data_IF_626779790242
#
_entry.id   IF_626779790242
#
_cell.length_a   1.000
_cell.length_b   1.000
_cell.length_c   1.000
_cell.angle_alpha   90.00
_cell.angle_beta   90.00
_cell.angle_gamma   90.00
#
_symmetry.space_group_name_H-M   'P 1'
#
loop_
_entity.id
_entity.type
_entity.pdbx_description
1 polymer ?
#
# COMPACT_ATOMS: atom_id res chain seq x y z
N UNK A 1 -40.70 9.95 1.53
CA UNK A 1 -40.06 10.76 0.69
C UNK A 1 -38.67 11.45 1.78
N UNK A 2 -37.59 10.80 2.33
CA UNK A 2 -36.81 11.56 2.70
C UNK A 2 -35.42 10.49 2.98
N UNK A 3 -35.07 10.15 2.42
CA UNK A 3 -33.63 8.98 2.12
C UNK A 3 -32.60 10.10 2.19
N UNK A 4 -32.34 10.61 3.27
CA UNK A 4 -31.15 11.49 3.76
C UNK A 4 -29.88 10.49 3.28
N UNK A 5 -29.59 10.61 2.20
CA UNK A 5 -28.49 10.35 1.47
C UNK A 5 -27.28 11.01 1.81
N UNK A 6 -26.75 10.36 3.10
CA UNK A 6 -25.52 10.66 3.58
C UNK A 6 -24.25 10.14 2.35
N UNK A 7 -24.29 11.04 1.17
CA UNK A 7 -23.15 10.79 0.28
C UNK A 7 -21.81 11.42 1.34
N UNK A 8 -21.11 10.29 1.88
CA UNK A 8 -19.93 10.48 2.37
C UNK A 8 -19.03 10.45 1.92
N UNK A 9 -18.38 11.57 1.69
CA UNK A 9 -17.85 11.83 0.37
C UNK A 9 -16.37 11.27 0.73
N UNK A 10 -16.28 9.94 -0.53
CA UNK A 10 -15.22 9.14 0.32
C UNK A 10 -13.29 10.23 0.18
N UNK A 11 -13.07 9.93 1.68
CA UNK A 11 -11.89 11.02 1.73
C UNK A 11 -10.99 10.17 1.14
N UNK A 12 -9.73 10.78 0.13
CA UNK A 12 -8.17 10.44 0.39
C UNK A 12 -8.05 9.82 2.25
N UNK A 13 -7.72 8.94 2.47
CA UNK A 13 -7.20 8.74 3.73
C UNK A 13 -5.18 9.46 3.67
N UNK A 14 -4.78 9.63 4.55
CA UNK A 14 -3.56 9.98 5.06
C UNK A 14 -2.58 9.10 4.91
N UNK A 15 -1.68 8.63 4.41
CA UNK A 15 -0.75 7.49 4.26
C UNK A 15 0.86 8.18 4.41
N UNK A 16 1.62 7.54 5.62
CA UNK A 16 2.78 8.45 4.90
C UNK A 16 3.70 6.69 5.40
N UNK A 17 5.03 6.50 4.20
CA UNK A 17 5.88 6.15 4.35
C UNK A 17 7.30 6.07 4.59
N UNK A 18 7.98 5.35 5.00
CA UNK A 18 9.39 5.40 4.43
C UNK A 18 9.67 4.35 3.49
N UNK A 19 10.98 4.87 2.82
CA UNK A 19 11.96 3.32 2.52
C UNK A 19 12.97 2.90 3.20
N UNK A 20 13.09 1.42 3.27
CA UNK A 20 14.48 0.88 3.69
C UNK A 20 14.69 0.10 2.49
N UNK A 21 16.04 0.43 2.25
CA UNK A 21 16.75 -0.33 1.05
C UNK A 21 17.72 -1.12 1.56
N UNK A 22 18.00 -1.11 3.09
CA UNK A 22 18.54 -2.71 3.57
C UNK A 22 17.59 -3.70 3.35
N UNK A 23 16.69 -3.86 3.90
CA UNK A 23 15.53 -4.77 3.59
C UNK A 23 14.45 -5.18 2.51
N UNK A 24 14.57 -3.86 1.75
CA UNK A 24 13.79 -4.00 -0.23
C UNK A 24 12.46 -3.91 1.12
N UNK A 25 11.95 -2.92 1.08
CA UNK A 25 10.78 -2.41 1.70
C UNK A 25 10.15 -1.04 2.08
N UNK A 26 9.34 -0.82 1.66
CA UNK A 26 8.16 0.43 1.92
C UNK A 26 7.39 0.20 3.18
N UNK A 27 7.90 0.92 4.74
CA UNK A 27 7.29 0.42 5.61
C UNK A 27 6.03 1.91 6.10
N UNK A 28 5.26 1.49 6.71
CA UNK A 28 3.61 2.48 6.62
C UNK A 28 4.42 2.48 8.23
N UNK A 29 4.84 4.29 8.26
CA UNK A 29 4.95 4.78 9.50
C UNK A 29 3.81 5.47 10.35
N UNK A 30 2.80 6.22 9.07
CA UNK A 30 1.42 6.61 10.00
C UNK A 30 0.45 6.51 8.67
N UNK A 31 -1.31 5.66 9.12
CA UNK A 31 -2.29 5.52 8.10
C UNK A 31 -3.51 6.14 8.91
N UNK A 32 -4.48 6.93 8.74
CA UNK A 32 -5.71 7.41 8.82
C UNK A 32 -6.53 5.74 9.61
N UNK A 33 -7.37 6.11 10.63
CA UNK A 33 -8.26 4.92 10.60
C UNK A 33 -8.91 4.33 9.53
N UNK A 34 -9.27 3.36 9.67
CA UNK A 34 -9.95 2.69 8.70
C UNK A 34 -9.47 2.29 7.42
N UNK A 35 -8.27 2.22 7.11
CA UNK A 35 -7.81 2.25 5.52
C UNK A 35 -7.49 0.49 5.45
N UNK A 36 -8.36 0.07 4.55
CA UNK A 36 -7.59 -1.61 4.09
C UNK A 36 -6.71 -1.64 2.84
N UNK A 37 -6.05 -2.90 3.23
CA UNK A 37 -5.26 -2.78 2.00
C UNK A 37 -5.97 -3.03 1.51
N UNK A 38 -7.00 -4.05 0.39
CA UNK A 38 -8.11 -3.80 -0.05
C UNK A 38 -8.34 -2.78 -0.95
N UNK A 39 -8.23 -1.53 -0.68
CA UNK A 39 -8.63 -0.37 -1.35
C UNK A 39 -7.40 -0.15 -1.95
N UNK A 40 -5.89 -0.01 -1.25
CA UNK A 40 -4.92 0.34 -2.11
C UNK A 40 -4.50 -0.85 -3.04
N UNK A 41 -4.04 0.44 -4.30
CA UNK A 41 -3.76 -0.44 -5.31
C UNK A 41 -2.01 0.05 -5.33
N UNK A 42 -0.84 -0.93 -5.69
CA UNK A 42 0.38 -1.04 -5.44
C UNK A 42 0.64 -1.45 -6.88
N UNK A 43 1.56 -0.20 -7.28
CA UNK A 43 1.92 -0.26 -8.94
C UNK A 43 3.65 0.38 -8.71
N UNK A 44 4.24 -0.45 -9.97
CA UNK A 44 5.65 -0.47 -9.62
C UNK A 44 6.35 0.35 -11.19
N UNK A 45 7.14 0.90 -11.05
CA UNK A 45 7.90 1.40 -12.36
C UNK A 45 8.72 0.52 -13.38
N UNK A 46 8.87 -0.68 -12.68
CA UNK A 46 9.11 -2.29 -13.44
C UNK A 46 7.79 -2.92 -12.87
N UNK A 47 7.16 -3.38 -14.23
CA UNK A 47 6.34 -4.02 -14.76
C UNK A 47 7.18 -5.89 -14.04
N UNK A 48 7.88 -5.98 -13.59
CA UNK A 48 8.31 -7.12 -13.50
C UNK A 48 8.76 -6.90 -12.31
N UNK A 49 8.71 -6.35 -11.75
CA UNK A 49 9.05 -6.11 -9.91
C UNK A 49 7.88 -6.87 -9.63
N UNK A 50 8.48 -7.88 -8.51
CA UNK A 50 7.58 -8.45 -7.29
C UNK A 50 7.19 -8.11 -5.97
N UNK A 51 5.99 -8.05 -5.71
CA UNK A 51 6.25 -7.75 -4.06
C UNK A 51 5.05 -8.59 -3.30
N UNK A 52 5.59 -8.23 -2.10
CA UNK A 52 4.19 -8.83 -1.54
C UNK A 52 4.20 -7.83 0.34
N UNK A 53 3.00 -7.73 0.13
CA UNK A 53 2.25 -6.73 1.65
C UNK A 53 2.72 -7.74 3.06
N UNK A 54 3.46 -7.28 4.21
CA UNK A 54 3.49 -7.97 5.77
C UNK A 54 3.21 -7.42 6.15
N UNK A 55 2.94 -7.77 7.25
CA UNK A 55 2.64 -7.32 8.63
C UNK A 55 3.88 -7.26 9.22
N UNK A 56 3.56 -6.32 10.47
CA UNK A 56 4.81 -5.78 11.80
C UNK A 56 5.81 -7.26 11.95
N UNK A 57 4.92 -7.84 11.34
CA UNK A 57 5.87 -9.45 12.00
C UNK A 57 6.50 -9.77 10.72
N UNK A 58 6.80 -9.34 10.08
CA UNK A 58 6.88 -9.84 8.67
C UNK A 58 6.17 -10.76 7.47
N UNK A 59 5.23 -10.84 8.25
CA UNK A 59 4.60 -12.09 7.51
C UNK A 59 3.79 -12.05 6.83
N UNK A 60 3.64 -12.45 5.24
CA UNK A 60 2.87 -12.14 4.22
C UNK A 60 1.23 -12.32 4.49
N UNK A 61 0.69 -11.10 3.74
CA UNK A 61 -0.69 -10.72 4.08
C UNK A 61 -1.86 -11.63 2.88
N UNK A 62 -1.28 -11.37 1.84
CA UNK A 62 -2.14 -12.18 0.82
C UNK A 62 -0.45 -12.72 -0.26
N UNK A 63 -1.37 -13.26 -1.63
CA UNK A 63 -0.67 -13.51 -3.03
C UNK A 63 0.33 -12.37 -2.85
N UNK A 64 1.75 -12.85 -3.91
CA UNK A 64 2.17 -11.85 -4.70
C UNK A 64 1.88 -10.72 -5.57
N UNK A 65 2.00 -9.47 -5.36
CA UNK A 65 1.43 -8.95 -6.33
C UNK A 65 0.03 -8.27 -6.58
N UNK A 66 -0.85 -9.11 -5.20
CA UNK A 66 -2.03 -8.61 -5.34
C UNK A 66 -2.47 -8.42 -3.45
N UNK A 67 -3.14 -7.31 -3.85
CA UNK A 67 -4.14 -6.62 -2.39
C UNK A 67 -5.90 -6.81 -1.97
N UNK A 68 -6.14 -6.96 -3.50
CA UNK A 68 -7.54 -7.54 -3.67
C UNK A 68 -8.20 -8.66 -2.57
N UNK A 69 -6.86 -9.53 -2.25
CA UNK A 69 -7.53 -10.77 -1.66
C UNK A 69 -7.18 -10.31 0.40
N UNK A 70 -6.80 -8.82 0.29
CA UNK A 70 -6.07 -8.45 1.26
C UNK A 70 -7.63 -8.19 2.64
N UNK A 71 -8.07 -9.26 3.63
CA UNK A 71 -9.46 -8.37 4.26
C UNK A 71 -8.91 -7.84 5.53
N UNK A 72 -7.96 -7.80 5.93
CA UNK A 72 -7.38 -6.55 6.91
C UNK A 72 -7.13 -5.17 6.78
N UNK A 73 -7.00 -4.60 7.56
CA UNK A 73 -6.74 -3.02 7.63
C UNK A 73 -4.95 -2.91 7.97
N UNK A 74 -5.09 -1.64 7.26
CA UNK A 74 -3.45 -1.21 7.52
C UNK A 74 -2.98 -0.81 8.70
N UNK A 75 -2.16 -0.84 9.13
CA UNK A 75 -1.59 -0.81 10.94
C UNK A 75 -0.32 -0.12 10.28
N UNK A 76 0.33 0.46 11.55
CA UNK A 76 1.84 1.19 11.26
C UNK A 76 2.88 -0.13 11.48
N UNK A 77 4.15 0.00 10.85
CA UNK A 77 4.70 -0.94 10.71
C UNK A 77 4.62 -2.36 9.94
N UNK A 78 3.55 -2.51 9.13
CA UNK A 78 3.20 -3.02 7.90
C UNK A 78 4.03 -2.03 6.74
N UNK A 79 4.50 -3.32 5.91
CA UNK A 79 5.30 -2.97 4.61
C UNK A 79 5.01 -3.62 3.71
N UNK A 80 5.66 -3.24 2.25
CA UNK A 80 5.69 -3.82 0.73
C UNK A 80 7.02 -4.11 0.84
N UNK A 81 7.23 -5.69 0.90
CA UNK A 81 8.85 -6.07 0.63
C UNK A 81 8.63 -6.44 -1.13
N UNK A 82 9.48 -5.63 -1.81
CA UNK A 82 10.46 -5.72 -2.86
C UNK A 82 11.39 -7.12 -2.86
N UNK A 83 10.22 -8.25 -4.30
CA UNK A 83 10.99 -9.73 -3.89
C UNK A 83 11.83 -9.25 -5.73
N UNK A 84 12.73 -10.22 -6.07
CA UNK A 84 13.62 -10.51 -6.90
C UNK A 84 13.81 -9.45 -8.22
N UNK A 85 14.36 -8.47 -7.37
CA UNK A 85 14.41 -7.09 -8.41
C UNK A 85 15.55 -6.55 -7.93
N UNK A 86 16.40 -5.78 -8.83
CA UNK A 86 17.65 -5.02 -8.77
C UNK A 86 17.15 -4.13 -9.42
N UNK A 87 18.15 -2.82 -8.90
CA UNK A 87 18.33 -1.54 -9.34
C UNK A 87 17.02 -0.74 -8.09
N UNK A 88 16.93 0.69 -8.83
CA UNK A 88 15.68 1.67 -8.16
C UNK A 88 14.84 1.15 -9.08
N UNK A 89 13.75 0.71 -7.81
CA UNK A 89 12.27 0.42 -8.16
C UNK A 89 11.42 1.31 -7.22
N UNK A 90 10.31 2.45 -7.76
CA UNK A 90 9.37 3.04 -7.40
C UNK A 90 8.45 2.35 -7.18
N UNK A 91 7.74 1.99 -6.04
CA UNK A 91 6.16 1.78 -5.57
C UNK A 91 5.67 3.27 -5.70
N UNK A 92 4.83 2.99 -6.30
CA UNK A 92 3.09 4.30 -6.53
C UNK A 92 2.11 3.55 -5.33
N UNK A 93 1.34 3.99 -4.54
CA UNK A 93 0.35 4.03 -3.67
C UNK A 93 -0.68 4.56 -4.24
N UNK A 94 -1.63 3.81 -4.71
CA UNK A 94 -3.01 4.65 -5.09
C UNK A 94 -4.49 4.23 -4.46
N UNK A 95 -4.97 5.35 -3.64
CA UNK A 95 -6.24 5.09 -3.37
C UNK A 95 -7.46 4.48 -4.19
N UNK A 96 -7.85 3.56 -4.54
CA UNK A 96 -8.74 3.12 -5.46
C UNK A 96 -10.14 3.72 -5.22
N UNK A 97 -10.71 3.70 -4.66
CA UNK A 97 -12.22 4.46 -3.94
C UNK A 97 -11.90 6.20 -4.87
N UNK A 98 -11.08 6.59 -4.72
CA UNK A 98 -10.88 8.25 -5.38
C UNK A 98 -10.17 8.32 -6.33
N UNK A 99 -9.12 7.38 -6.63
CA UNK A 99 -7.88 7.22 -7.14
C UNK A 99 -6.86 8.16 -7.67
N UNK A 100 -6.68 8.66 -6.35
CA UNK A 100 -6.19 9.37 -5.21
C UNK A 100 -4.73 8.95 -5.30
N UNK A 101 -3.06 9.61 -6.08
CA UNK A 101 -1.80 9.15 -5.70
C UNK A 101 -1.70 9.09 -4.16
N UNK A 102 -1.31 8.56 -3.25
CA UNK A 102 -0.95 8.62 -2.11
C UNK A 102 0.51 9.01 -1.84
N UNK A 103 1.52 8.28 -2.79
CA UNK A 103 2.85 8.97 -2.63
C UNK A 103 3.35 7.84 -3.52
N UNK A 104 4.71 8.08 -3.50
CA UNK A 104 5.76 7.32 -4.34
C UNK A 104 7.09 6.96 -3.79
N UNK A 105 7.60 6.17 -3.46
CA UNK A 105 8.69 5.83 -2.49
C UNK A 105 9.99 4.67 -3.66
N UNK A 106 10.81 4.89 -3.75
CA UNK A 106 12.04 4.46 -4.30
C UNK A 106 12.44 3.79 -3.29
N UNK A 107 12.79 2.14 -3.74
CA UNK A 107 13.99 1.56 -2.87
C UNK A 107 14.84 0.72 -3.88
N UNK A 108 16.43 1.35 -3.27
CA UNK A 108 17.19 0.23 -4.70
C UNK A 108 17.10 -0.75 -3.49
N UNK A 109 17.31 -2.01 -4.82
CA UNK A 109 17.28 -3.39 -4.28
C UNK A 109 18.46 -4.07 -4.89
#
# INVERSE_FOLDING_TARGET
LTKGGLQGTTQTPDIQCSSDSATNRIIIESVDANVRWSDIEISTNNANATWQVQNSANKGLARIGTTATISVYMSVGDSILLLETTGGVTITLTFKPTNAVLGNWMVNV
#
